data_IF_242527373015
#
_entry.id   IF_242527373015
#
_cell.length_a   1.000
_cell.length_b   1.000
_cell.length_c   1.000
_cell.angle_alpha   90.00
_cell.angle_beta   90.00
_cell.angle_gamma   90.00
#
_symmetry.space_group_name_H-M   'P 1'
#
loop_
_entity.id
_entity.type
_entity.pdbx_description
1 polymer ?
#
# COMPACT_ATOMS: atom_id res chain seq x y z
N UNK A 1 -13.73 14.01 -3.53
CA UNK A 1 -12.55 13.13 -4.34
C UNK A 1 -11.17 13.27 -3.84
N UNK A 2 -10.39 12.28 -4.08
CA UNK A 2 -9.11 12.33 -3.77
C UNK A 2 -8.18 12.84 -5.03
N UNK A 3 -7.50 14.04 -4.44
CA UNK A 3 -6.89 14.27 -5.81
C UNK A 3 -5.42 13.55 -6.03
N UNK A 4 -4.53 13.41 -7.17
CA UNK A 4 -3.00 13.31 -7.38
C UNK A 4 -2.37 13.58 -6.29
N UNK A 5 -2.53 14.88 -5.91
CA UNK A 5 -1.04 15.54 -5.67
C UNK A 5 -1.52 14.84 -3.55
N UNK A 6 -3.05 14.74 -3.25
CA UNK A 6 -3.04 14.16 -1.73
C UNK A 6 -2.24 12.86 -1.69
N UNK A 7 -2.90 11.50 -2.76
CA UNK A 7 -1.43 10.84 -3.21
C UNK A 7 -0.43 10.52 -2.82
N UNK A 8 0.46 11.80 -3.53
CA UNK A 8 1.68 12.02 -3.84
C UNK A 8 1.85 12.23 -2.31
N UNK A 9 1.67 13.02 -1.44
CA UNK A 9 1.56 13.71 0.08
C UNK A 9 1.98 12.75 0.64
N UNK A 10 0.60 11.77 0.70
CA UNK A 10 0.69 10.21 1.64
C UNK A 10 2.04 9.46 1.07
N UNK A 11 2.70 9.31 0.26
CA UNK A 11 3.20 8.40 -0.28
C UNK A 11 4.91 9.21 -0.02
N UNK A 12 4.71 10.12 -0.13
CA UNK A 12 5.99 10.40 0.46
C UNK A 12 6.47 10.84 2.01
N UNK A 13 5.19 10.90 2.48
CA UNK A 13 5.07 10.99 4.06
C UNK A 13 5.36 9.40 4.74
N UNK A 14 4.44 8.24 4.20
CA UNK A 14 4.83 7.05 4.02
C UNK A 14 6.65 6.78 3.98
N UNK A 15 7.16 7.11 2.83
CA UNK A 15 8.56 6.93 2.42
C UNK A 15 9.17 7.42 3.01
N UNK A 16 9.53 8.52 4.26
CA UNK A 16 10.00 9.16 4.98
C UNK A 16 10.52 8.63 6.13
N UNK A 17 9.53 7.66 6.34
CA UNK A 17 9.45 7.18 7.53
C UNK A 17 10.07 5.57 7.43
N UNK A 18 9.81 5.43 5.99
CA UNK A 18 10.89 3.97 5.19
C UNK A 18 12.46 4.25 4.81
N UNK A 19 12.69 5.56 4.99
CA UNK A 19 13.79 5.52 3.74
C UNK A 19 15.07 5.20 4.42
N UNK A 20 14.60 4.93 6.38
CA UNK A 20 15.88 4.53 7.09
C UNK A 20 16.03 3.21 7.13
N UNK A 21 15.05 2.28 6.24
CA UNK A 21 14.67 0.43 6.26
C UNK A 21 15.22 0.40 4.45
N UNK A 22 16.22 1.24 4.08
CA UNK A 22 16.39 0.56 2.31
C UNK A 22 14.80 0.35 1.66
N UNK A 23 13.43 1.17 2.14
CA UNK A 23 11.82 0.44 1.68
C UNK A 23 11.32 1.34 1.55
N UNK A 24 10.36 1.53 0.20
CA UNK A 24 9.50 2.37 -0.14
C UNK A 24 8.16 1.72 -0.48
N UNK A 25 7.10 2.42 -0.28
CA UNK A 25 5.40 2.32 -1.08
C UNK A 25 6.05 2.96 -2.24
N UNK A 26 5.32 2.85 -3.65
CA UNK A 26 4.97 2.97 -4.63
C UNK A 26 3.21 2.82 -5.04
N UNK A 27 2.75 3.89 -4.68
CA UNK A 27 1.37 3.72 -5.94
C UNK A 27 1.22 3.84 -7.24
N UNK A 28 0.90 2.47 -7.97
CA UNK A 28 0.96 2.69 -9.33
C UNK A 28 0.00 3.26 -9.83
N UNK A 29 -0.27 3.70 -11.19
CA UNK A 29 -0.96 4.40 -11.86
C UNK A 29 -2.27 3.98 -11.85
N UNK A 30 -2.53 2.48 -11.60
CA UNK A 30 -4.07 1.97 -11.62
C UNK A 30 -4.49 2.19 -10.33
N UNK A 31 -3.84 2.48 -9.50
CA UNK A 31 -4.59 2.67 -7.97
C UNK A 31 -4.72 4.17 -8.09
N UNK A 32 -3.91 5.37 -9.00
CA UNK A 32 -3.90 6.75 -8.30
C UNK A 32 -5.28 7.00 -9.11
N UNK A 33 -5.09 6.87 -10.51
CA UNK A 33 -5.98 7.35 -11.75
C UNK A 33 -7.40 6.22 -12.09
N UNK A 34 -7.29 4.75 -11.62
CA UNK A 34 -8.20 4.18 -11.90
C UNK A 34 -9.23 3.95 -11.15
N UNK A 35 -8.97 3.98 -10.06
CA UNK A 35 -9.00 2.96 -8.64
C UNK A 35 -9.68 3.72 -7.35
N UNK A 36 -8.92 4.99 -7.51
CA UNK A 36 -8.68 5.79 -5.84
C UNK A 36 -10.30 6.22 -5.83
N UNK A 37 -10.80 6.94 -6.91
CA UNK A 37 -12.56 7.84 -6.96
C UNK A 37 -12.79 7.02 -7.74
N UNK A 38 -13.08 5.01 -8.26
CA UNK A 38 -13.62 4.81 -9.10
C UNK A 38 -15.35 4.23 -8.34
N UNK A 39 -16.39 4.51 -8.35
CA UNK A 39 -17.73 4.54 -8.49
C UNK A 39 -17.88 3.04 -7.01
N UNK A 40 -17.25 2.22 -7.41
CA UNK A 40 -17.03 0.67 -6.94
C UNK A 40 -16.79 0.74 -5.28
N UNK A 41 -16.01 2.21 -5.01
CA UNK A 41 -15.87 2.53 -3.88
C UNK A 41 -17.18 3.05 -2.96
N UNK A 42 -18.01 2.12 -2.39
CA UNK A 42 -19.18 2.94 -1.87
C UNK A 42 -18.91 2.22 -0.33
N UNK A 43 -18.79 3.33 0.62
CA UNK A 43 -18.60 4.85 0.45
C UNK A 43 -17.09 5.05 -0.17
N UNK A 44 -17.32 6.39 -0.68
CA UNK A 44 -15.90 6.99 -1.28
C UNK A 44 -14.24 6.26 -0.02
N UNK A 45 -13.36 6.12 -0.91
CA UNK A 45 -12.36 6.21 0.44
C UNK A 45 -11.98 7.41 0.80
N UNK A 46 -11.86 7.54 1.46
CA UNK A 46 -11.24 9.12 2.26
C UNK A 46 -9.39 9.26 2.50
N UNK A 47 -8.97 10.29 2.20
CA UNK A 47 -7.31 10.06 2.39
C UNK A 47 -6.74 9.76 3.69
N UNK A 48 -7.74 10.40 4.88
CA UNK A 48 -7.70 9.99 5.89
C UNK A 48 -7.77 8.38 6.78
N UNK A 49 -8.55 7.83 5.56
CA UNK A 49 -8.66 6.25 5.68
C UNK A 49 -7.29 5.84 5.43
N UNK A 50 -6.29 6.14 4.67
CA UNK A 50 -5.74 5.92 3.84
C UNK A 50 -4.56 6.14 4.73
N UNK A 51 -3.68 7.47 4.90
CA UNK A 51 -3.08 7.62 6.15
C UNK A 51 -3.33 6.73 7.66
N UNK A 52 -4.52 6.57 7.79
CA UNK A 52 -4.67 5.61 9.07
C UNK A 52 -4.34 4.21 8.76
N UNK A 53 -4.35 3.60 7.71
CA UNK A 53 -4.30 2.29 7.23
C UNK A 53 -2.13 2.37 7.14
N UNK A 54 -2.14 2.90 5.97
CA UNK A 54 -0.86 3.07 6.09
C UNK A 54 0.36 3.43 7.74
N UNK A 55 -0.16 4.48 8.48
CA UNK A 55 0.71 4.68 9.99
C UNK A 55 0.39 3.79 9.97
N UNK A 56 -0.86 2.35 10.83
CA UNK A 56 -1.03 1.54 11.56
C UNK A 56 -0.26 0.75 10.79
N UNK A 57 0.09 0.34 9.14
CA UNK A 57 0.78 -0.74 8.32
C UNK A 57 2.73 -0.69 8.70
N UNK A 58 2.84 0.75 8.75
CA UNK A 58 4.35 0.91 9.07
C UNK A 58 4.65 0.68 10.85
N UNK A 59 3.51 0.54 11.26
CA UNK A 59 3.91 0.74 12.82
C UNK A 59 3.93 -0.77 13.21
N UNK A 60 3.06 -1.60 12.47
CA UNK A 60 2.96 -2.85 12.94
C UNK A 60 3.44 -3.72 11.79
N UNK A 61 3.63 -3.74 10.61
CA UNK A 61 3.86 -4.46 10.26
C UNK A 61 5.42 -4.25 8.98
N UNK A 62 6.22 -3.44 9.25
CA UNK A 62 7.23 -3.06 8.33
C UNK A 62 8.13 -3.86 8.11
N UNK A 63 8.55 -4.74 9.37
CA UNK A 63 9.81 -6.06 9.42
C UNK A 63 9.12 -6.93 8.89
N UNK A 64 7.75 -7.39 8.79
CA UNK A 64 7.68 -8.55 8.51
C UNK A 64 7.17 -8.61 6.73
N UNK A 65 7.41 -6.66 5.84
CA UNK A 65 7.30 -6.64 4.89
C UNK A 65 8.39 -6.43 4.64
N UNK A 66 9.63 -6.08 5.20
CA UNK A 66 11.01 -6.22 5.08
C UNK A 66 11.49 -7.73 4.62
N UNK A 67 10.98 -8.75 5.29
CA UNK A 67 11.21 -9.96 5.14
C UNK A 67 10.76 -10.32 4.04
N UNK A 68 9.66 -9.48 3.17
CA UNK A 68 8.87 -10.42 2.35
C UNK A 68 10.54 -10.63 0.64
N UNK A 69 9.95 -11.72 -0.01
CA UNK A 69 10.98 -11.88 -1.13
C UNK A 69 10.92 -10.87 -2.26
N UNK A 70 11.49 -11.03 -2.83
CA UNK A 70 11.82 -10.46 -4.56
C UNK A 70 10.22 -11.14 -5.28
N UNK A 71 9.39 -10.63 -6.19
CA UNK A 71 8.32 -10.62 -6.45
C UNK A 71 6.96 -11.92 -5.68
N UNK A 72 7.35 -11.46 -4.45
CA UNK A 72 6.47 -11.74 -3.69
C UNK A 72 5.13 -10.92 -3.99
N UNK A 73 3.82 -11.44 -3.77
CA UNK A 73 2.65 -10.44 -3.33
C UNK A 73 2.33 -10.63 -2.07
N UNK A 74 1.57 -9.47 -1.69
CA UNK A 74 0.93 -9.83 -0.66
C UNK A 74 -0.48 -8.38 -0.55
N UNK A 75 -1.32 -8.76 0.04
CA UNK A 75 -2.40 -7.71 0.33
C UNK A 75 -2.78 -7.20 1.72
N UNK A 76 -2.83 -5.76 1.25
CA UNK A 76 -3.19 -4.94 2.54
C UNK A 76 -4.23 -4.84 3.01
N UNK A 77 -4.73 -5.10 4.05
CA UNK A 77 -6.49 -5.06 4.62
C UNK A 77 -7.20 -4.37 5.62
N UNK A 78 -7.61 -3.42 5.70
CA UNK A 78 -8.41 -2.72 6.26
C UNK A 78 -10.07 -3.55 6.86
N UNK A 79 -9.69 -4.20 8.16
CA UNK A 79 -10.84 -4.87 8.58
C UNK A 79 -12.40 -4.13 8.64
N UNK A 80 -12.04 -2.77 9.70
CA UNK A 80 -13.38 -2.26 9.87
C UNK A 80 -13.53 -1.50 8.19
N UNK A 81 -12.52 -0.43 7.68
CA UNK A 81 -13.22 0.22 6.53
C UNK A 81 -13.20 -0.52 5.44
N UNK A 82 -12.73 -1.62 5.37
CA UNK A 82 -13.20 -2.73 4.16
C UNK A 82 -12.22 -2.07 3.01
N UNK A 83 -11.50 -1.56 3.17
CA UNK A 83 -10.36 -1.08 2.26
C UNK A 83 -9.67 -2.14 1.90
N UNK A 84 -9.28 -2.89 0.79
CA UNK A 84 -8.16 -3.68 0.36
C UNK A 84 -6.93 -3.09 -0.98
N UNK A 85 -5.73 -3.35 -0.28
CA UNK A 85 -4.86 -3.17 -1.15
C UNK A 85 -4.12 -3.94 -1.68
N UNK A 86 -3.86 -5.06 -2.79
CA UNK A 86 -2.88 -5.81 -3.57
C UNK A 86 -1.42 -5.33 -3.85
N UNK A 87 -0.77 -5.96 -3.33
CA UNK A 87 0.72 -5.30 -3.43
C UNK A 87 1.91 -6.59 -4.22
N UNK A 88 2.83 -6.09 -4.75
CA UNK A 88 4.09 -6.57 -5.03
C UNK A 88 5.29 -5.89 -4.62
N UNK A 89 6.32 -6.75 -4.14
CA UNK A 89 7.72 -6.64 -3.70
C UNK A 89 8.13 -6.75 -5.13
N UNK A 90 9.08 -5.05 -5.63
CA UNK A 90 10.34 -5.37 -5.90
C UNK A 90 11.33 -4.88 -5.78
N UNK A 91 12.20 -5.86 -5.57
CA UNK A 91 14.06 -6.15 -5.06
C UNK A 91 14.79 -4.94 -5.91
N UNK A 92 15.58 -4.30 -5.71
CA UNK A 92 16.40 -2.97 -6.67
C UNK A 92 17.68 -3.17 -6.21
N UNK A 93 18.85 -4.04 -6.83
CA UNK A 93 20.20 -4.22 -6.72
C UNK A 93 20.63 -2.55 -7.06
N UNK A 94 21.14 -1.67 -6.33
CA UNK A 94 21.95 -0.71 -6.38
C UNK A 94 23.53 -0.47 -6.01
N UNK A 95 24.34 0.34 -6.01
CA UNK A 95 25.56 0.68 -5.71
C UNK A 95 25.62 0.68 -4.19
N UNK A 96 24.56 1.26 -3.82
CA UNK A 96 24.22 1.64 -2.66
C UNK A 96 23.74 0.16 -1.64
N UNK A 97 23.39 -0.61 -1.93
CA UNK A 97 22.84 -2.10 -1.23
C UNK A 97 21.10 -2.60 -2.25
N UNK A 98 20.81 -3.47 -1.62
CA UNK A 98 19.41 -3.62 -1.85
C UNK A 98 18.47 -2.60 -1.78
N UNK A 99 17.08 -1.92 -2.28
CA UNK A 99 16.42 -1.23 -2.37
C UNK A 99 15.41 -2.15 -1.96
N UNK A 100 14.27 -2.15 -1.43
CA UNK A 100 12.87 -3.59 -1.23
C UNK A 100 11.83 -1.85 -1.72
N UNK A 101 11.42 -1.91 -2.74
CA UNK A 101 10.17 -1.33 -3.16
C UNK A 101 9.13 -2.44 -2.93
N UNK A 102 7.93 -1.64 -2.39
CA UNK A 102 6.39 -2.15 -2.49
C UNK A 102 5.38 -1.45 -4.02
N UNK A 103 5.01 -1.52 -4.44
CA UNK A 103 3.93 -1.86 -5.28
C UNK A 103 2.56 -1.68 -4.89
N UNK A 104 1.95 -0.53 -4.79
CA UNK A 104 0.40 -0.52 -4.74
C UNK A 104 -0.32 -0.91 -5.49
N UNK A 105 -0.71 -2.09 -6.14
CA UNK A 105 -1.13 -2.35 -7.05
C UNK A 105 -2.68 -1.60 -7.82
N UNK A 106 -3.61 -1.63 -6.97
CA UNK A 106 -4.73 -1.11 -6.87
C UNK A 106 -5.32 -1.24 -5.55
N UNK A 107 -6.31 -0.29 -5.13
CA UNK A 107 -7.56 0.02 -3.66
C UNK A 107 -8.98 -0.35 -4.17
N UNK A 108 -9.28 -0.97 -3.09
CA UNK A 108 -11.04 -1.20 -3.49
C UNK A 108 -11.48 -1.68 -1.97
N UNK A 109 -12.72 -0.98 -1.48
CA UNK A 109 -13.79 -1.16 -0.85
C UNK A 109 -14.11 -2.15 -0.56
N UNK A 110 -14.04 -3.52 -0.44
CA UNK A 110 -15.16 -4.73 -0.02
C UNK A 110 -14.69 -5.51 0.83
N UNK A 111 -16.09 -5.85 1.73
CA UNK A 111 -16.14 -6.07 2.43
C UNK A 111 -16.27 -7.54 2.84
N UNK A 112 -16.41 -8.37 1.58
CA UNK A 112 -16.25 -9.33 1.24
C UNK A 112 -15.34 -9.60 0.45
N UNK A 113 -14.17 -9.52 1.10
CA UNK A 113 -12.67 -9.79 -0.14
C UNK A 113 -12.34 -10.70 0.79
N UNK A 114 -11.75 -11.78 -0.78
CA UNK A 114 -11.24 -12.90 -0.96
C UNK A 114 -9.87 -12.28 -1.90
N UNK A 115 -8.79 -12.20 -0.57
CA UNK A 115 -7.64 -12.18 -1.27
C UNK A 115 -6.58 -13.71 -1.52
N UNK A 116 -6.20 -13.12 -3.42
CA UNK A 116 -5.69 -14.18 -3.87
C UNK A 116 -4.01 -14.00 -3.10
N UNK A 117 -3.77 -13.30 -2.77
CA UNK A 117 -2.64 -13.44 -1.90
C UNK A 117 -2.63 -14.30 -0.67
N UNK A 118 -1.50 -14.76 -0.64
CA UNK A 118 -1.25 -16.06 0.90
C UNK A 118 -0.69 -14.88 1.95
N UNK A 119 -0.18 -13.82 1.68
CA UNK A 119 0.01 -12.94 2.81
C UNK A 119 -1.15 -11.79 2.99
N UNK A 120 -1.43 -11.73 4.07
CA UNK A 120 -2.18 -10.31 4.41
C UNK A 120 -1.70 -9.78 5.42
N UNK A 121 -1.56 -8.58 4.93
CA UNK A 121 -1.27 -7.17 6.79
C UNK A 121 -2.69 -7.09 6.91
N UNK A 122 -3.25 -7.41 8.11
CA UNK A 122 -4.87 -6.98 8.51
C UNK A 122 -4.12 -5.92 9.31
N UNK A 123 -4.81 -4.88 9.40
CA UNK A 123 -4.96 -3.35 9.97
C UNK A 123 -6.56 -2.75 10.47
#
# INVERSE_FOLDING_TARGET
MITEAEISALESSVNEILRKHNMSFKMSKHFVKDRMNDSRNTPMIMIAELNSIFNRLTARHKENILNLKHNSTFNIRCTISHINMPCAVNKIQSHSGEHHENIVITVMRKAEWKSKDSVEFLI
#
